data_IF_986043822157
#
_entry.id   IF_986043822157
#
_cell.length_a   1.000
_cell.length_b   1.000
_cell.length_c   1.000
_cell.angle_alpha   90.00
_cell.angle_beta   90.00
_cell.angle_gamma   90.00
#
_symmetry.space_group_name_H-M   'P 1'
#
loop_
_entity.id
_entity.type
_entity.pdbx_description
1 polymer ?
#
# COMPACT_ATOMS: atom_id res chain seq x y z
N UNK A 1 -25.80 9.37 -74.53
CA UNK A 1 -25.14 8.56 -75.65
C UNK A 1 -23.98 9.04 -76.19
N UNK A 2 -23.48 7.85 -77.17
CA UNK A 2 -21.93 7.39 -77.48
C UNK A 2 -21.53 8.75 -78.10
N UNK A 3 -20.29 9.06 -78.08
CA UNK A 3 -19.30 9.01 -79.07
C UNK A 3 -19.20 9.82 -80.54
N UNK A 4 -18.01 10.52 -80.65
CA UNK A 4 -17.52 10.24 -81.95
C UNK A 4 -17.44 11.06 -83.34
N UNK A 5 -16.51 12.18 -83.54
CA UNK A 5 -16.04 12.26 -84.90
C UNK A 5 -15.09 13.01 -84.22
N UNK A 6 -13.46 12.70 -84.95
CA UNK A 6 -12.69 12.59 -85.69
C UNK A 6 -12.21 14.01 -86.65
N UNK A 7 -10.86 14.24 -85.95
CA UNK A 7 -9.63 14.60 -86.93
C UNK A 7 -9.85 15.01 -88.06
N UNK A 8 -8.94 16.67 -88.00
CA UNK A 8 -7.99 16.92 -89.71
C UNK A 8 -7.49 18.25 -89.21
N UNK A 9 -6.37 18.58 -89.82
CA UNK A 9 -4.94 18.19 -90.29
C UNK A 9 -3.94 19.27 -90.83
N UNK A 10 -2.98 18.94 -91.21
CA UNK A 10 -2.13 20.23 -91.87
C UNK A 10 -1.67 21.02 -90.90
N UNK A 11 -0.29 21.60 -91.51
CA UNK A 11 1.10 21.08 -91.87
C UNK A 11 1.89 22.09 -91.59
N UNK A 12 3.26 21.40 -91.19
CA UNK A 12 4.83 22.10 -91.70
C UNK A 12 5.06 23.63 -91.06
N UNK A 13 6.25 23.68 -90.52
CA UNK A 13 7.71 24.03 -90.80
C UNK A 13 9.09 24.00 -90.15
N UNK A 14 10.08 23.42 -90.81
CA UNK A 14 11.18 22.98 -89.96
C UNK A 14 11.94 24.80 -90.82
N UNK A 15 13.39 25.16 -90.14
CA UNK A 15 14.31 24.77 -89.78
C UNK A 15 15.57 26.24 -89.18
N UNK A 16 16.41 25.50 -88.72
CA UNK A 16 17.18 26.07 -88.03
C UNK A 16 17.69 26.48 -86.94
N UNK A 17 18.72 24.87 -85.96
CA UNK A 17 19.69 24.91 -85.94
C UNK A 17 21.04 25.91 -85.90
N UNK A 18 21.31 26.03 -84.74
CA UNK A 18 22.95 26.51 -84.24
C UNK A 18 23.75 25.91 -82.92
N UNK A 19 24.43 24.98 -83.60
CA UNK A 19 24.95 23.75 -82.39
C UNK A 19 25.93 24.72 -81.46
N UNK A 20 26.70 23.58 -80.89
CA UNK A 20 28.31 23.66 -80.09
C UNK A 20 27.60 24.24 -78.74
N UNK A 21 28.05 23.56 -77.66
CA UNK A 21 28.94 21.84 -77.29
C UNK A 21 28.16 21.73 -75.98
N UNK A 22 27.93 20.17 -75.61
CA UNK A 22 29.13 19.38 -75.19
C UNK A 22 29.77 19.03 -74.18
N UNK A 23 29.33 18.71 -73.27
CA UNK A 23 29.83 16.62 -72.69
C UNK A 23 29.23 17.04 -70.79
N UNK A 24 29.60 15.79 -70.57
CA UNK A 24 28.19 14.67 -70.19
C UNK A 24 28.07 14.26 -68.65
N UNK A 25 27.16 13.71 -68.40
CA UNK A 25 26.98 12.53 -67.57
C UNK A 25 26.17 12.80 -66.42
N UNK A 26 25.01 12.16 -66.62
CA UNK A 26 24.43 11.69 -65.12
C UNK A 26 25.34 11.04 -64.27
N UNK A 27 25.63 11.12 -63.19
CA UNK A 27 26.66 10.05 -62.18
C UNK A 27 24.93 8.93 -61.51
N UNK A 28 25.79 7.53 -62.16
CA UNK A 28 24.87 6.54 -62.09
C UNK A 28 24.84 6.66 -60.71
N UNK A 29 23.28 6.41 -60.26
CA UNK A 29 23.00 5.81 -58.97
C UNK A 29 23.30 4.19 -59.71
N UNK A 30 24.14 3.35 -59.70
CA UNK A 30 24.21 2.03 -59.46
C UNK A 30 25.51 1.36 -58.79
N UNK A 31 25.42 1.50 -57.38
CA UNK A 31 26.47 0.11 -56.44
C UNK A 31 25.96 -0.27 -55.05
N UNK A 32 24.30 0.07 -55.35
CA UNK A 32 24.09 -0.69 -53.44
C UNK A 32 24.50 -2.12 -53.70
N UNK A 33 25.12 -2.49 -53.51
CA UNK A 33 25.92 -4.08 -53.89
C UNK A 33 24.33 -4.70 -52.30
N UNK A 34 23.78 -5.80 -52.61
CA UNK A 34 22.91 -6.30 -51.62
C UNK A 34 23.15 -7.72 -51.44
N UNK A 35 23.98 -8.20 -50.68
CA UNK A 35 24.18 -9.86 -50.97
C UNK A 35 24.98 -9.87 -49.41
N UNK A 36 23.94 -10.57 -48.50
CA UNK A 36 23.64 -12.44 -48.19
C UNK A 36 22.74 -12.34 -47.53
N UNK A 37 21.75 -13.09 -47.71
CA UNK A 37 20.83 -14.43 -46.75
C UNK A 37 21.64 -15.38 -46.57
N UNK A 38 22.05 -15.73 -46.18
CA UNK A 38 22.97 -17.43 -45.84
C UNK A 38 21.35 -17.67 -44.87
N UNK A 39 20.54 -18.71 -45.73
CA UNK A 39 19.74 -19.30 -44.67
C UNK A 39 18.49 -19.51 -45.13
N UNK A 40 17.54 -18.70 -46.06
CA UNK A 40 16.47 -18.70 -46.73
C UNK A 40 16.32 -18.81 -48.03
N UNK A 41 15.55 -19.82 -48.12
CA UNK A 41 15.20 -20.21 -49.66
C UNK A 41 13.65 -20.14 -50.34
N UNK A 42 13.43 -18.56 -49.45
CA UNK A 42 12.16 -18.15 -50.15
C UNK A 42 12.16 -16.99 -50.59
N UNK A 43 11.53 -16.92 -52.01
CA UNK A 43 11.03 -15.94 -52.95
C UNK A 43 11.44 -14.58 -52.76
N UNK A 44 12.01 -13.66 -52.76
CA UNK A 44 12.19 -11.80 -52.55
C UNK A 44 11.10 -11.54 -52.81
N UNK A 45 10.65 -11.05 -51.64
CA UNK A 45 9.09 -10.21 -51.60
C UNK A 45 9.07 -8.80 -52.28
N UNK A 46 8.46 -8.76 -53.72
CA UNK A 46 8.54 -7.34 -54.23
C UNK A 46 8.47 -6.31 -53.26
N UNK A 47 9.15 -5.38 -54.37
CA UNK A 47 9.19 -4.03 -53.56
C UNK A 47 7.67 -3.17 -53.54
N UNK A 48 6.54 -3.34 -53.19
CA UNK A 48 5.61 -2.48 -53.69
C UNK A 48 5.85 -1.02 -53.35
N UNK A 49 6.44 -0.24 -54.03
CA UNK A 49 6.32 1.24 -54.31
C UNK A 49 4.92 1.36 -54.15
N UNK A 50 4.58 1.96 -53.00
CA UNK A 50 2.98 2.53 -52.59
C UNK A 50 3.41 4.17 -53.36
N UNK A 51 2.33 4.40 -54.29
CA UNK A 51 2.45 6.18 -54.41
C UNK A 51 2.12 6.28 -53.50
N UNK A 52 2.34 7.75 -53.47
CA UNK A 52 1.82 8.92 -52.18
C UNK A 52 0.28 9.27 -52.87
N UNK A 53 -0.71 8.83 -52.46
CA UNK A 53 -1.89 9.06 -52.86
C UNK A 53 -2.53 10.47 -52.04
N UNK A 54 -2.21 11.44 -53.03
CA UNK A 54 -2.39 12.94 -52.53
C UNK A 54 -3.88 12.87 -52.23
N UNK A 55 -4.73 11.85 -51.47
CA UNK A 55 -5.85 12.10 -51.26
C UNK A 55 -6.34 13.51 -50.39
N UNK A 56 -7.37 14.06 -49.96
CA UNK A 56 -7.38 15.08 -49.31
C UNK A 56 -6.90 15.32 -47.93
N UNK A 57 -6.17 16.05 -47.63
CA UNK A 57 -5.39 16.28 -46.68
C UNK A 57 -6.18 16.64 -45.38
N UNK A 58 -7.32 16.13 -45.14
CA UNK A 58 -7.74 16.74 -44.07
C UNK A 58 -6.92 16.62 -42.86
N UNK A 59 -7.15 17.79 -41.97
CA UNK A 59 -6.83 18.07 -40.50
C UNK A 59 -7.06 16.71 -39.30
N UNK A 60 -7.29 15.94 -39.88
CA UNK A 60 -7.10 14.50 -38.83
C UNK A 60 -8.49 15.23 -38.04
N UNK A 61 -8.85 15.70 -38.08
CA UNK A 61 -9.80 15.99 -36.69
C UNK A 61 -11.19 15.35 -36.62
N UNK A 62 -11.52 14.15 -35.95
CA UNK A 62 -12.42 13.75 -35.73
C UNK A 62 -14.07 14.45 -36.09
N UNK A 63 -15.08 13.78 -36.65
CA UNK A 63 -16.05 13.77 -37.87
C UNK A 63 -16.96 14.65 -36.48
N UNK A 64 -17.12 13.93 -34.89
CA UNK A 64 -17.90 14.61 -34.18
C UNK A 64 -16.28 14.95 -32.75
N UNK A 65 -16.13 16.53 -32.04
CA UNK A 65 -15.54 16.62 -31.44
C UNK A 65 -15.90 15.87 -30.05
N UNK A 66 -15.12 15.46 -29.27
CA UNK A 66 -15.40 14.64 -27.88
C UNK A 66 -15.31 16.13 -27.23
N UNK A 67 -16.52 16.33 -26.43
CA UNK A 67 -16.88 16.96 -25.46
C UNK A 67 -15.90 17.48 -24.73
N UNK A 68 -15.21 18.62 -24.53
CA UNK A 68 -14.17 19.42 -23.68
C UNK A 68 -14.28 18.94 -22.39
N UNK A 69 -15.66 19.18 -21.78
CA UNK A 69 -16.23 19.15 -20.45
C UNK A 69 -15.55 17.21 -19.82
N UNK A 70 -15.30 16.40 -20.52
CA UNK A 70 -14.54 14.89 -20.24
C UNK A 70 -13.13 15.50 -19.81
N UNK A 71 -12.75 16.37 -20.75
CA UNK A 71 -11.11 15.99 -20.57
C UNK A 71 -10.63 17.70 -19.61
N UNK A 72 -11.25 18.52 -19.92
CA UNK A 72 -10.87 20.25 -19.35
C UNK A 72 -11.57 20.16 -18.17
N UNK A 73 -11.52 20.35 -16.90
CA UNK A 73 -11.95 20.63 -15.80
C UNK A 73 -12.35 22.23 -15.91
N UNK A 74 -13.58 22.89 -16.43
CA UNK A 74 -13.48 24.26 -16.41
C UNK A 74 -13.31 25.15 -14.75
N UNK A 75 -13.90 24.51 -14.34
CA UNK A 75 -14.22 24.53 -12.55
C UNK A 75 -13.53 23.96 -11.39
N UNK A 76 -12.30 24.82 -11.25
CA UNK A 76 -11.19 24.55 -9.94
C UNK A 76 -11.46 25.33 -9.39
N UNK A 77 -11.73 24.69 -7.84
CA UNK A 77 -11.66 25.55 -6.43
C UNK A 77 -10.37 26.36 -6.46
N UNK A 78 -10.24 27.31 -5.73
CA UNK A 78 -9.45 28.31 -4.86
C UNK A 78 -8.00 27.12 -4.63
N UNK A 79 -8.86 26.43 -3.86
CA UNK A 79 -7.69 25.52 -2.81
C UNK A 79 -7.47 24.53 -3.55
N UNK A 80 -8.12 24.20 -4.55
CA UNK A 80 -7.62 23.19 -5.74
C UNK A 80 -6.41 23.83 -6.66
N UNK A 81 -6.65 25.27 -6.84
CA UNK A 81 -5.63 25.97 -7.69
C UNK A 81 -4.02 25.28 -7.24
N UNK A 82 -4.59 25.92 -5.54
CA UNK A 82 -3.64 26.34 -4.93
C UNK A 82 -2.31 25.14 -4.54
N UNK A 83 -3.11 23.84 -4.10
CA UNK A 83 -2.61 22.57 -4.65
C UNK A 83 -1.81 22.17 -5.55
N UNK A 84 -2.34 22.55 -6.71
CA UNK A 84 -1.96 22.84 -8.16
C UNK A 84 -0.49 23.00 -8.21
N UNK A 85 -0.52 24.51 -7.90
CA UNK A 85 0.39 25.36 -7.84
C UNK A 85 1.92 25.12 -6.97
N UNK A 86 1.46 24.23 -5.82
CA UNK A 86 2.06 23.57 -4.98
C UNK A 86 2.94 22.46 -5.76
N UNK A 87 1.88 21.44 -6.20
CA UNK A 87 2.51 20.37 -6.82
C UNK A 87 3.53 20.92 -8.28
N UNK A 88 3.12 21.33 -8.83
CA UNK A 88 3.66 22.01 -9.93
C UNK A 88 5.42 22.68 -9.84
N UNK A 89 6.02 22.19 -10.89
CA UNK A 89 7.61 22.45 -10.67
C UNK A 89 7.53 23.05 -12.07
N UNK A 90 7.95 24.37 -11.97
CA UNK A 90 8.52 25.54 -12.87
C UNK A 90 9.35 25.24 -13.68
N UNK A 91 9.63 25.65 -15.00
CA UNK A 91 10.99 25.50 -15.92
C UNK A 91 12.23 25.52 -15.35
N UNK A 92 12.13 27.21 -14.56
CA UNK A 92 13.16 27.38 -13.87
C UNK A 92 14.08 26.39 -13.25
N UNK A 93 12.94 25.40 -12.26
CA UNK A 93 13.06 24.77 -11.38
C UNK A 93 13.87 23.20 -11.79
N UNK A 94 12.62 23.04 -13.14
CA UNK A 94 13.82 22.09 -13.89
C UNK A 94 15.08 22.56 -14.69
N UNK A 95 15.65 22.97 -15.14
CA UNK A 95 16.73 23.76 -15.41
C UNK A 95 18.00 23.54 -14.00
N UNK A 96 17.54 24.02 -13.14
CA UNK A 96 18.43 24.63 -11.80
C UNK A 96 18.24 22.88 -11.16
N UNK A 97 17.37 21.67 -11.18
CA UNK A 97 17.80 20.53 -11.17
C UNK A 97 18.27 19.66 -12.32
N UNK A 98 18.65 19.64 -13.07
CA UNK A 98 19.21 19.30 -14.12
C UNK A 98 20.69 19.51 -13.73
N UNK A 99 21.48 21.01 -13.45
CA UNK A 99 22.42 20.89 -13.38
C UNK A 99 22.99 20.26 -11.97
N UNK A 100 22.09 19.98 -11.34
CA UNK A 100 22.44 19.13 -9.90
C UNK A 100 23.08 17.49 -10.26
N UNK A 101 23.75 17.12 -9.76
CA UNK A 101 24.49 15.09 -10.24
C UNK A 101 22.98 15.25 -9.38
N UNK A 102 23.05 13.76 -10.30
CA UNK A 102 21.75 13.01 -10.18
C UNK A 102 22.33 11.54 -9.65
N UNK A 103 22.57 11.51 -8.38
CA UNK A 103 23.55 10.24 -7.93
C UNK A 103 22.63 8.45 -8.28
N UNK A 104 21.62 8.85 -8.32
CA UNK A 104 20.44 7.77 -9.19
C UNK A 104 21.12 7.23 -10.26
N UNK A 105 21.74 7.48 -11.09
CA UNK A 105 21.15 7.82 -12.07
C UNK A 105 22.98 7.38 -12.67
N UNK A 106 23.95 7.75 -11.80
CA UNK A 106 25.25 7.53 -12.03
C UNK A 106 25.86 6.16 -12.08
N UNK A 107 25.53 5.40 -10.76
CA UNK A 107 25.68 3.95 -10.64
C UNK A 107 24.81 3.17 -10.94
N UNK A 108 25.68 2.43 -12.44
CA UNK A 108 24.59 0.98 -12.92
C UNK A 108 23.51 0.75 -12.04
N UNK A 109 22.12 0.56 -12.65
CA UNK A 109 21.45 0.42 -12.10
C UNK A 109 21.54 -1.57 -11.38
N UNK A 110 22.35 -2.29 -12.35
CA UNK A 110 22.49 -3.52 -11.61
C UNK A 110 23.69 -3.46 -10.92
N UNK A 111 23.81 -3.69 -10.12
CA UNK A 111 25.24 -4.05 -9.11
C UNK A 111 26.04 -5.18 -9.76
N UNK A 112 27.32 -4.49 -9.75
CA UNK A 112 27.78 -5.11 -10.48
C UNK A 112 28.96 -5.94 -9.80
N UNK A 113 29.15 -5.49 -8.98
CA UNK A 113 30.02 -6.36 -7.58
C UNK A 113 29.66 -6.04 -5.88
N UNK A 114 29.27 -7.22 -5.67
CA UNK A 114 28.80 -6.63 -3.78
C UNK A 114 29.94 -7.80 -3.36
N UNK A 115 30.61 -6.62 -2.68
CA UNK A 115 32.08 -6.64 -1.74
C UNK A 115 31.57 -7.43 -0.52
N UNK A 116 31.74 -8.43 -0.01
CA UNK A 116 30.67 -8.85 1.26
C UNK A 116 31.74 -8.94 2.14
N UNK A 117 32.29 -7.65 2.77
CA UNK A 117 33.50 -7.74 3.69
C UNK A 117 33.23 -7.73 5.12
N UNK A 118 32.81 -8.74 5.43
CA UNK A 118 32.94 -9.55 7.15
C UNK A 118 34.16 -9.53 7.55
N UNK A 119 34.39 -8.25 8.10
CA UNK A 119 35.84 -7.93 9.81
C UNK A 119 35.39 -9.36 10.31
N UNK A 120 35.59 -10.39 10.71
CA UNK A 120 35.59 -11.58 11.50
C UNK A 120 35.80 -10.85 12.46
N UNK A 121 35.00 -11.17 13.17
CA UNK A 121 35.06 -10.82 14.69
C UNK A 121 34.44 -12.36 15.55
N UNK A 122 35.44 -12.94 16.28
CA UNK A 122 35.90 -13.98 16.69
C UNK A 122 34.59 -14.01 17.65
N UNK A 123 33.44 -14.95 18.15
CA UNK A 123 32.64 -14.69 19.26
C UNK A 123 31.80 -13.16 19.37
N UNK A 124 30.56 -13.29 18.20
CA UNK A 124 29.11 -12.68 18.52
C UNK A 124 27.98 -13.34 18.11
N UNK A 125 26.85 -13.80 18.69
CA UNK A 125 25.80 -14.55 17.91
C UNK A 125 25.22 -12.86 17.81
N UNK A 126 25.16 -13.14 15.98
CA UNK A 126 24.76 -11.90 15.25
C UNK A 126 23.66 -11.47 15.53
N UNK A 127 23.60 -10.42 16.81
CA UNK A 127 22.23 -9.11 16.08
C UNK A 127 22.40 -8.58 14.70
N UNK A 128 21.51 -8.58 13.91
CA UNK A 128 21.64 -8.09 12.98
C UNK A 128 20.92 -6.60 12.51
N UNK A 129 22.16 -6.20 11.60
CA UNK A 129 22.01 -4.85 11.30
C UNK A 129 20.58 -4.04 11.49
N UNK A 130 20.83 -2.79 12.11
CA UNK A 130 19.45 -1.51 11.99
C UNK A 130 19.37 -0.97 10.59
N UNK A 131 19.04 -1.81 9.37
CA UNK A 131 18.59 -1.19 8.34
C UNK A 131 17.16 -0.55 8.98
N UNK A 132 16.76 0.77 7.96
CA UNK A 132 15.64 1.10 8.34
C UNK A 132 14.18 -0.07 8.28
N UNK A 133 14.02 -0.73 8.95
CA UNK A 133 13.01 -1.51 8.34
C UNK A 133 11.70 -1.28 7.95
N UNK A 134 11.56 -0.82 6.57
CA UNK A 134 9.75 -0.57 6.39
C UNK A 134 9.02 -1.23 6.52
N UNK A 135 7.95 -1.05 7.44
CA UNK A 135 7.12 -2.20 8.12
C UNK A 135 7.05 -3.34 7.36
N UNK A 136 8.15 -4.19 7.25
CA UNK A 136 7.34 -5.98 6.35
C UNK A 136 6.99 -6.07 7.19
N UNK A 137 5.71 -7.44 7.01
CA UNK A 137 4.60 -8.03 7.21
C UNK A 137 5.84 -9.27 8.06
N UNK A 138 5.76 -9.80 8.94
CA UNK A 138 6.76 -10.98 9.33
C UNK A 138 6.09 -12.30 8.43
N UNK A 139 7.17 -12.87 8.15
CA UNK A 139 7.22 -14.39 7.18
C UNK A 139 6.14 -15.23 8.30
N UNK A 140 5.30 -16.28 7.13
CA UNK A 140 4.38 -16.86 7.93
C UNK A 140 4.71 -17.51 8.99
N UNK A 141 5.79 -18.43 9.30
CA UNK A 141 6.14 -19.13 10.23
C UNK A 141 6.30 -18.36 11.88
N UNK A 142 7.03 -17.09 11.43
CA UNK A 142 7.13 -16.05 12.34
C UNK A 142 5.53 -15.60 12.96
N UNK A 143 4.52 -15.23 11.98
CA UNK A 143 3.41 -14.75 12.39
C UNK A 143 2.41 -15.78 13.22
N UNK A 144 2.66 -17.67 12.66
CA UNK A 144 2.08 -18.33 13.43
C UNK A 144 2.85 -18.50 14.78
N UNK A 145 4.00 -18.28 14.80
CA UNK A 145 4.95 -18.19 16.87
C UNK A 145 4.19 -17.23 17.24
N UNK A 146 4.23 -15.97 16.54
CA UNK A 146 3.42 -14.86 17.45
C UNK A 146 1.82 -15.25 17.98
N UNK A 147 0.95 -15.58 17.05
CA UNK A 147 0.00 -16.49 17.22
C UNK A 147 -0.43 -17.59 18.44
N UNK A 148 0.40 -18.21 18.60
CA UNK A 148 0.65 -19.24 19.49
C UNK A 148 0.88 -18.67 20.82
N UNK A 149 2.05 -17.72 20.91
CA UNK A 149 2.41 -17.29 22.16
C UNK A 149 1.79 -16.10 22.34
N UNK A 150 0.95 -15.39 21.53
CA UNK A 150 -0.34 -14.63 22.47
C UNK A 150 -1.67 -15.34 22.85
N UNK A 151 -2.09 -16.17 22.50
CA UNK A 151 -3.05 -17.34 23.21
C UNK A 151 -2.54 -17.47 24.23
N UNK A 152 -0.89 -18.04 24.47
CA UNK A 152 -0.92 -18.71 25.72
C UNK A 152 -0.29 -17.93 26.52
N UNK A 153 -0.57 -16.89 26.34
CA UNK A 153 -0.06 -15.30 27.63
C UNK A 153 -1.78 -14.98 27.90
N UNK A 154 -2.55 -15.27 27.03
CA UNK A 154 -4.10 -14.92 27.44
C UNK A 154 -4.75 -16.05 28.03
N UNK A 155 -4.11 -16.97 27.59
CA UNK A 155 -4.59 -18.03 28.78
C UNK A 155 -3.91 -18.27 29.61
N UNK A 156 -2.96 -18.21 30.11
CA UNK A 156 -2.00 -17.73 31.71
C UNK A 156 -3.04 -16.26 32.40
N UNK A 157 -3.00 -15.77 31.74
CA UNK A 157 -3.60 -14.26 32.24
C UNK A 157 -5.15 -14.36 32.74
N UNK A 158 -6.10 -15.34 32.03
CA UNK A 158 -7.29 -16.31 32.27
C UNK A 158 -6.97 -16.85 33.60
N UNK A 159 -6.29 -17.55 33.83
CA UNK A 159 -5.78 -18.79 35.03
C UNK A 159 -5.50 -18.37 36.04
N UNK A 160 -4.50 -16.72 35.82
CA UNK A 160 -4.77 -16.06 37.25
C UNK A 160 -5.72 -15.19 37.52
N UNK A 161 -6.55 -14.84 36.75
CA UNK A 161 -7.36 -13.96 37.16
C UNK A 161 -8.74 -15.28 38.01
N UNK A 162 -8.88 -16.45 37.44
CA UNK A 162 -9.50 -17.29 38.12
C UNK A 162 -8.98 -17.73 39.37
N UNK A 163 -7.95 -17.85 39.02
CA UNK A 163 -7.10 -18.38 40.78
C UNK A 163 -6.85 -17.60 42.13
N UNK A 164 -7.23 -16.16 41.58
CA UNK A 164 -7.60 -14.80 42.19
C UNK A 164 -8.78 -14.14 42.80
N UNK A 165 -9.93 -15.04 41.83
CA UNK A 165 -11.66 -14.90 42.22
C UNK A 165 -11.79 -16.26 42.84
N UNK A 166 -10.94 -17.56 42.97
CA UNK A 166 -11.37 -18.49 44.05
C UNK A 166 -10.45 -17.97 45.20
N UNK A 167 -9.04 -17.31 45.67
CA UNK A 167 -8.80 -16.63 46.48
C UNK A 167 -10.05 -15.77 47.25
N UNK A 168 -10.11 -15.19 46.40
CA UNK A 168 -11.32 -14.12 47.12
C UNK A 168 -12.70 -14.46 47.39
N UNK A 169 -13.12 -15.65 47.10
CA UNK A 169 -14.25 -16.71 47.38
C UNK A 169 -14.22 -16.90 48.47
N UNK A 170 -12.87 -17.88 48.57
CA UNK A 170 -12.93 -18.53 49.67
C UNK A 170 -12.10 -17.64 51.18
N UNK A 171 -11.67 -16.58 50.94
CA UNK A 171 -11.41 -15.56 51.87
C UNK A 171 -13.34 -14.81 52.61
N UNK A 172 -14.21 -14.73 51.60
CA UNK A 172 -15.66 -14.62 52.15
C UNK A 172 -16.15 -15.37 52.67
N UNK A 173 -15.96 -16.99 51.99
CA UNK A 173 -16.62 -17.83 52.83
C UNK A 173 -15.51 -18.42 53.64
N UNK A 174 -14.50 -18.27 54.19
CA UNK A 174 -14.12 -17.98 55.58
C UNK A 174 -14.77 -16.88 56.70
N UNK A 175 -15.09 -16.03 56.48
CA UNK A 175 -15.67 -14.70 56.68
C UNK A 175 -16.70 -15.19 57.68
N UNK A 176 -17.95 -15.32 56.37
CA UNK A 176 -18.82 -16.11 56.45
C UNK A 176 -19.01 -16.85 57.82
N UNK A 177 -18.44 -17.69 57.59
CA UNK A 177 -18.67 -19.35 58.53
C UNK A 177 -17.54 -18.67 59.65
N UNK A 178 -16.86 -17.55 60.22
CA UNK A 178 -16.58 -17.45 61.24
C UNK A 178 -17.32 -16.59 62.06
N UNK A 179 -18.19 -15.63 60.82
CA UNK A 179 -19.06 -14.79 61.64
C UNK A 179 -20.68 -15.53 62.17
N UNK A 180 -20.97 -16.52 61.56
CA UNK A 180 -22.22 -17.71 61.72
C UNK A 180 -21.55 -18.30 63.14
N UNK A 181 -19.97 -18.65 63.22
CA UNK A 181 -19.80 -19.42 64.61
C UNK A 181 -19.86 -18.69 65.93
N UNK A 182 -19.02 -16.77 65.55
CA UNK A 182 -19.34 -15.78 66.48
C UNK A 182 -20.77 -15.80 66.74
N UNK A 183 -22.04 -15.74 65.98
CA UNK A 183 -22.98 -15.43 66.21
C UNK A 183 -23.82 -16.52 67.33
N UNK A 184 -23.74 -18.22 66.42
CA UNK A 184 -23.89 -19.29 67.37
C UNK A 184 -23.23 -18.89 69.06
N UNK A 185 -21.90 -18.70 68.68
CA UNK A 185 -21.07 -18.29 70.69
C UNK A 185 -22.06 -17.47 71.45
N UNK A 186 -22.31 -15.78 70.75
CA UNK A 186 -22.96 -15.31 71.32
C UNK A 186 -24.56 -15.51 71.55
N UNK A 187 -25.13 -16.27 71.07
CA UNK A 187 -26.42 -16.91 71.55
C UNK A 187 -26.39 -17.67 72.15
N UNK A 188 -25.34 -18.70 72.25
CA UNK A 188 -25.41 -19.62 73.72
C UNK A 188 -25.46 -18.97 74.52
N UNK A 189 -24.06 -18.23 75.13
CA UNK A 189 -23.78 -17.12 76.14
C UNK A 189 -25.21 -16.87 76.59
N UNK A 190 -25.77 -16.00 75.56
CA UNK A 190 -27.17 -14.82 76.06
C UNK A 190 -28.48 -16.37 76.33
N UNK A 191 -28.27 -17.34 75.96
CA UNK A 191 -29.42 -18.30 75.99
C UNK A 191 -29.01 -18.82 78.01
N UNK A 192 -27.73 -19.26 77.53
CA UNK A 192 -26.95 -19.70 79.38
C UNK A 192 -27.30 -18.27 80.26
N UNK A 193 -26.57 -17.27 79.60
CA UNK A 193 -27.45 -15.91 80.70
C UNK A 193 -28.45 -15.68 81.08
N UNK A 194 -29.48 -16.05 79.85
CA UNK A 194 -31.07 -16.13 80.20
C UNK A 194 -31.76 -17.02 81.39
N UNK A 195 -30.89 -18.31 81.30
CA UNK A 195 -31.49 -19.82 81.79
C UNK A 195 -30.97 -18.96 83.71
N UNK A 196 -29.18 -19.12 83.30
CA UNK A 196 -29.00 -18.32 84.77
C UNK A 196 -29.55 -17.16 85.41
N UNK A 197 -30.12 -15.85 84.73
CA UNK A 197 -31.33 -14.75 85.37
C UNK A 197 -32.61 -15.73 85.60
N UNK A 198 -32.57 -17.17 85.11
CA UNK A 198 -34.44 -17.54 85.52
C UNK A 198 -33.53 -18.71 86.70
N UNK A 199 -32.88 -19.29 86.70
CA UNK A 199 -32.14 -19.83 87.89
C UNK A 199 -31.97 -19.46 89.31
N UNK A 200 -31.69 -17.77 89.11
CA UNK A 200 -31.37 -16.98 90.21
C UNK A 200 -32.46 -16.36 90.47
N UNK A 201 -33.06 -16.45 89.74
CA UNK A 201 -34.43 -15.83 89.79
C UNK A 201 -35.50 -16.53 90.59
N UNK A 202 -35.53 -17.55 91.22
CA UNK A 202 -35.95 -18.78 91.77
C UNK A 202 -35.15 -18.99 92.93
N UNK A 203 -34.45 -18.39 93.63
CA UNK A 203 -34.09 -18.29 94.69
C UNK A 203 -33.51 -17.30 95.94
N UNK A 204 -33.53 -15.81 95.95
CA UNK A 204 -33.79 -14.94 96.47
C UNK A 204 -35.36 -14.84 96.92
N UNK A 205 -35.66 -15.24 98.51
CA UNK A 205 -36.53 -15.25 99.30
C UNK A 205 -37.29 -13.73 99.73
N UNK A 206 -38.06 -13.46 100.36
CA UNK A 206 -39.32 -13.18 100.96
C UNK A 206 -38.23 -12.01 102.00
N UNK A 207 -38.45 -10.97 102.09
CA UNK A 207 -38.47 -10.25 103.30
C UNK A 207 -39.24 -8.81 103.20
N UNK A 208 -40.43 -8.35 104.08
CA UNK A 208 -40.14 -6.80 104.57
C UNK A 208 -41.27 -5.80 103.04
N UNK A 209 -42.24 -6.14 103.38
CA UNK A 209 -43.21 -4.90 104.28
C UNK A 209 -43.23 -3.59 104.46
N UNK A 210 -43.97 -2.37 103.46
CA UNK A 210 -44.53 -1.12 104.30
C UNK A 210 -44.45 -0.03 103.20
N UNK A 211 -44.92 0.62 102.77
CA UNK A 211 -45.66 2.14 102.73
C UNK A 211 -45.84 3.24 101.65
N UNK A 212 -47.06 3.15 101.41
CA UNK A 212 -47.59 5.02 101.00
C UNK A 212 -47.96 4.42 99.06
N UNK A 213 -49.18 5.05 99.19
CA UNK A 213 -50.22 5.79 99.52
C UNK A 213 -50.00 7.28 98.58
N UNK A 214 -50.31 7.60 97.02
CA UNK A 214 -51.34 8.52 96.53
C UNK A 214 -52.01 8.20 95.46
#
# INVERSE_FOLDING_TARGET
MKDCSLTGSKESRDNDIGESEAIPAAKDDEEEEFVFRLFSKAPPSQKVVLEEDHGPTGDGTFVSGRPLSYYVVKNVSAERKHEYTVAAVSGDQVLARSHVRAWGLEVPRKVTKLAITRKARANEKRAQDEVAQTKRRPGKKQRISLRKRIKEMEERKAAEVKKLAEKEEHVKDKKKRMNRLKKLRKRAKAKGQKQALKEGDADHDSNADLSGSE
#
